data_IF_379856835158
#
_entry.id   IF_379856835158
#
_cell.length_a   1.000
_cell.length_b   1.000
_cell.length_c   1.000
_cell.angle_alpha   90.00
_cell.angle_beta   90.00
_cell.angle_gamma   90.00
#
_symmetry.space_group_name_H-M   'P 1'
#
loop_
_entity.id
_entity.type
_entity.pdbx_description
1 polymer ?
#
# COMPACT_ATOMS: atom_id res chain seq x y z
N UNK A 1 14.92 -6.88 11.74
CA UNK A 1 14.54 -6.16 10.81
C UNK A 1 13.09 -6.12 10.99
N UNK A 2 11.77 -5.56 11.30
CA UNK A 2 10.51 -5.70 11.54
C UNK A 2 10.02 -5.44 10.32
N UNK A 3 8.77 -6.15 10.16
CA UNK A 3 7.72 -5.87 8.73
C UNK A 3 6.99 -4.38 8.86
N UNK A 4 7.37 -3.67 8.30
CA UNK A 4 6.20 -2.42 8.02
C UNK A 4 4.94 -2.59 6.79
N UNK A 5 4.08 -2.46 7.32
CA UNK A 5 2.48 -2.15 6.53
C UNK A 5 1.87 -1.21 6.71
N UNK A 6 1.94 -0.72 5.65
CA UNK A 6 1.75 1.32 5.06
C UNK A 6 -0.03 0.91 4.89
N UNK A 7 -0.88 1.72 5.70
CA UNK A 7 -1.94 2.06 5.66
C UNK A 7 -2.56 3.00 4.61
N UNK A 8 -2.73 2.61 3.26
CA UNK A 8 -3.17 3.72 2.48
C UNK A 8 -5.19 3.81 2.60
N UNK A 9 -4.98 5.08 1.59
CA UNK A 9 -6.82 5.10 1.01
C UNK A 9 -7.59 6.36 0.88
N UNK A 10 -8.28 6.50 0.59
CA UNK A 10 -9.19 7.87 -0.22
C UNK A 10 -9.30 8.74 1.57
N UNK A 11 -9.54 9.96 1.35
CA UNK A 11 -9.75 10.60 2.40
C UNK A 11 -11.58 9.90 2.84
N UNK A 12 -11.47 9.79 3.78
CA UNK A 12 -13.33 9.69 4.82
C UNK A 12 -13.28 7.94 4.41
N UNK A 13 -12.49 7.40 4.24
CA UNK A 13 -12.93 5.85 4.11
C UNK A 13 -12.54 5.02 5.42
N UNK A 14 -12.14 5.79 6.76
CA UNK A 14 -11.92 5.13 8.22
C UNK A 14 -11.20 4.74 8.02
N UNK A 15 -9.92 5.29 7.50
CA UNK A 15 -8.33 4.67 7.33
C UNK A 15 -7.52 4.89 9.45
N UNK A 16 -7.96 6.25 9.62
CA UNK A 16 -7.71 6.55 10.94
C UNK A 16 -8.39 6.07 12.03
N UNK A 17 -9.74 5.75 11.55
CA UNK A 17 -10.62 4.69 12.34
C UNK A 17 -9.92 3.30 12.67
N UNK A 18 -9.63 2.36 11.98
CA UNK A 18 -8.87 1.49 11.53
C UNK A 18 -7.39 1.56 12.01
N UNK A 19 -7.01 2.19 11.99
CA UNK A 19 -5.43 2.37 12.46
C UNK A 19 -5.45 2.88 13.84
N UNK A 20 -6.13 3.75 14.34
CA UNK A 20 -6.35 3.45 16.13
C UNK A 20 -7.05 2.28 16.46
N UNK A 21 -8.05 1.49 15.95
CA UNK A 21 -8.52 0.38 16.25
C UNK A 21 -7.44 -0.80 16.55
N UNK A 22 -6.38 -1.25 15.56
CA UNK A 22 -5.23 -1.35 15.60
C UNK A 22 -4.22 -1.53 16.80
N UNK A 23 -4.16 -0.04 16.74
CA UNK A 23 -3.14 0.30 18.02
C UNK A 23 -3.34 0.66 19.29
N UNK A 24 -4.77 0.41 19.37
CA UNK A 24 -5.60 0.51 20.94
C UNK A 24 -5.49 -0.95 21.31
N UNK A 25 -5.48 -1.86 20.10
CA UNK A 25 -5.64 -3.52 20.35
C UNK A 25 -4.48 -4.05 20.61
N UNK A 26 -3.36 -3.78 20.30
CA UNK A 26 -2.23 -3.88 20.48
C UNK A 26 -1.21 -3.33 21.47
N UNK A 27 -1.71 -1.99 22.00
CA UNK A 27 -0.59 -1.17 23.07
C UNK A 27 -1.20 -1.47 24.03
N UNK A 28 -1.10 -2.51 24.71
CA UNK A 28 -1.00 -2.69 26.53
C UNK A 28 0.36 -1.87 26.05
N UNK A 29 0.67 -0.86 27.07
CA UNK A 29 2.05 -0.80 27.56
C UNK A 29 3.48 -1.28 27.74
N UNK A 30 3.45 -1.92 26.94
CA UNK A 30 4.70 -2.64 26.98
C UNK A 30 6.28 -1.45 26.40
N UNK A 31 6.77 -1.53 27.24
CA UNK A 31 8.06 -0.22 27.32
C UNK A 31 8.91 -0.91 26.82
N UNK A 32 8.71 -0.49 25.35
CA UNK A 32 9.89 -0.94 24.10
C UNK A 32 10.70 -0.05 23.95
N UNK A 33 12.25 -0.20 24.68
CA UNK A 33 13.27 1.12 25.14
C UNK A 33 14.07 2.24 24.12
N UNK A 34 13.25 1.60 22.75
CA UNK A 34 14.04 2.80 21.70
C UNK A 34 13.14 2.97 20.67
N UNK A 35 11.65 2.98 20.65
CA UNK A 35 11.08 3.44 19.32
C UNK A 35 10.87 5.12 19.50
N UNK A 36 11.78 5.62 18.64
CA UNK A 36 11.60 7.06 17.74
C UNK A 36 10.02 7.16 17.46
N UNK A 37 9.32 8.18 17.82
CA UNK A 37 7.99 8.53 17.40
C UNK A 37 7.77 9.24 16.27
N UNK A 38 8.02 8.52 15.12
CA UNK A 38 7.89 9.29 13.90
C UNK A 38 6.56 8.60 12.82
N UNK A 39 5.67 10.09 12.51
CA UNK A 39 4.53 10.23 12.18
C UNK A 39 3.60 8.72 12.06
N UNK A 40 2.44 8.90 13.19
CA UNK A 40 1.91 7.42 13.25
C UNK A 40 1.98 6.35 13.04
N UNK A 41 2.77 5.80 13.40
CA UNK A 41 3.49 4.73 13.67
C UNK A 41 2.99 3.92 14.48
N UNK A 42 2.62 2.26 14.41
CA UNK A 42 2.28 1.74 15.51
C UNK A 42 2.22 0.03 15.43
N UNK A 43 2.86 -0.57 16.41
CA UNK A 43 3.64 -1.97 16.49
C UNK A 43 2.45 -2.62 17.63
N UNK A 44 1.93 -3.64 16.46
CA UNK A 44 1.08 -4.18 17.01
C UNK A 44 1.60 -6.25 17.42
N UNK A 45 1.05 -6.71 18.16
CA UNK A 45 1.58 -7.92 18.47
C UNK A 45 0.99 -8.72 17.85
N UNK A 46 1.46 -10.13 16.96
CA UNK A 46 0.82 -10.42 15.69
C UNK A 46 -0.06 -11.72 16.79
N UNK A 47 -1.16 -11.77 16.56
CA UNK A 47 -2.47 -12.86 17.07
C UNK A 47 -2.01 -14.56 16.18
N UNK A 48 -1.86 -15.05 17.28
CA UNK A 48 -0.99 -16.44 17.12
C UNK A 48 -1.88 -17.25 17.81
N UNK A 49 -2.79 -18.10 17.99
CA UNK A 49 -3.43 -19.14 18.26
C UNK A 49 -2.05 -20.48 18.69
N UNK A 50 -1.09 -20.50 17.82
CA UNK A 50 -0.09 -22.00 17.86
C UNK A 50 0.91 -21.29 19.73
N UNK A 51 0.90 -19.80 19.37
CA UNK A 51 1.53 -19.39 20.70
C UNK A 51 1.21 -19.63 22.19
N UNK A 52 -0.33 -19.61 21.94
CA UNK A 52 -0.98 -19.61 22.77
C UNK A 52 -1.06 -21.60 23.39
N UNK A 53 -1.24 -22.37 22.51
CA UNK A 53 -1.20 -23.50 22.59
C UNK A 53 0.36 -24.26 23.38
N UNK A 54 1.28 -23.72 23.28
CA UNK A 54 2.56 -24.07 23.09
C UNK A 54 3.06 -23.71 24.67
N UNK A 55 2.12 -22.29 25.05
CA UNK A 55 2.41 -21.64 26.12
C UNK A 55 1.37 -22.56 27.50
N UNK A 56 0.39 -23.40 27.05
CA UNK A 56 -0.53 -24.35 28.09
C UNK A 56 0.41 -25.20 28.15
N UNK A 57 1.28 -26.37 27.00
CA UNK A 57 2.05 -26.81 27.27
C UNK A 57 3.27 -27.03 28.35
N UNK A 58 4.06 -25.86 27.63
CA UNK A 58 5.51 -25.26 28.12
C UNK A 58 5.11 -24.76 29.75
N UNK A 59 4.34 -24.06 29.98
CA UNK A 59 4.20 -23.40 30.71
C UNK A 59 5.66 -21.94 30.84
N UNK A 60 5.42 -21.40 29.68
CA UNK A 60 6.96 -20.72 29.97
C UNK A 60 6.33 -18.98 31.21
N UNK A 61 7.75 -18.60 31.68
CA UNK A 61 7.44 -17.43 32.50
C UNK A 61 7.20 -16.17 31.55
N UNK A 62 7.02 -16.33 30.40
CA UNK A 62 6.35 -15.18 29.28
C UNK A 62 6.30 -15.64 27.91
N UNK A 63 5.08 -15.35 27.30
CA UNK A 63 5.06 -15.23 25.87
C UNK A 63 5.36 -13.92 24.96
N UNK A 64 5.97 -14.49 24.27
CA UNK A 64 6.99 -13.41 22.95
C UNK A 64 6.09 -13.50 22.07
N UNK A 65 5.05 -12.73 21.24
CA UNK A 65 4.46 -12.90 20.07
C UNK A 65 5.55 -12.25 18.93
N UNK A 66 5.46 -12.73 18.07
CA UNK A 66 5.84 -11.78 16.85
C UNK A 66 5.14 -10.01 16.55
N UNK A 67 5.31 -9.24 16.41
CA UNK A 67 5.02 -7.97 16.32
C UNK A 67 5.42 -7.23 15.03
N UNK A 68 4.22 -6.93 14.33
CA UNK A 68 4.05 -6.07 12.61
C UNK A 68 3.69 -4.35 13.25
N UNK A 69 4.63 -3.95 12.32
CA UNK A 69 5.00 -2.35 12.30
C UNK A 69 3.49 -1.84 11.49
N UNK A 70 2.67 -1.06 11.40
CA UNK A 70 1.67 -0.48 11.33
C UNK A 70 2.01 1.19 10.54
N UNK A 71 1.72 1.87 9.43
CA UNK A 71 2.19 3.36 8.95
C UNK A 71 1.08 3.93 8.93
N UNK A 72 0.35 4.90 9.55
CA UNK A 72 -0.76 5.70 8.64
C UNK A 72 -0.47 6.39 7.76
N UNK A 73 -0.28 5.83 6.26
CA UNK A 73 0.10 7.00 5.29
C UNK A 73 -0.85 7.94 5.05
N UNK A 74 -0.90 8.85 4.80
CA UNK A 74 -1.87 10.26 4.56
C UNK A 74 -2.65 9.94 3.77
N UNK A 75 -4.01 10.31 3.51
CA UNK A 75 -4.83 9.74 2.69
C UNK A 75 -4.10 10.84 0.92
N UNK A 76 -4.76 9.84 0.08
CA UNK A 76 -4.14 10.08 -1.80
C UNK A 76 -5.39 11.01 -1.48
N UNK A 77 -4.80 11.83 -2.28
CA UNK A 77 -5.61 13.35 -3.00
C UNK A 77 -5.34 12.89 -4.86
N UNK A 78 -6.34 13.05 -5.33
CA UNK A 78 -5.77 12.46 -6.99
C UNK A 78 -4.84 13.65 -7.73
N UNK A 79 -3.90 13.18 -8.29
CA UNK A 79 -2.93 14.04 -8.52
C UNK A 79 -1.67 13.82 -8.08
N UNK A 80 -1.03 12.93 -6.84
CA UNK A 80 -0.12 12.65 -6.54
C UNK A 80 0.90 12.87 -7.23
N UNK A 81 0.84 12.04 -7.92
CA UNK A 81 2.14 11.31 -9.23
C UNK A 81 2.40 12.78 -10.24
N UNK A 82 1.67 14.00 -10.18
CA UNK A 82 2.08 15.58 -10.75
C UNK A 82 2.60 16.24 -9.75
N UNK A 83 3.23 15.87 -8.90
CA UNK A 83 4.43 16.90 -8.07
C UNK A 83 3.36 17.77 -7.14
N UNK A 84 2.13 17.68 -7.11
CA UNK A 84 1.74 18.89 -5.83
C UNK A 84 1.95 18.49 -4.28
N UNK A 85 3.06 18.75 -4.09
CA UNK A 85 3.84 18.65 -2.65
C UNK A 85 3.52 17.28 -1.43
N UNK A 86 2.15 17.39 -1.72
CA UNK A 86 1.65 16.06 -0.21
C UNK A 86 1.65 14.53 -1.34
N UNK A 87 1.46 15.16 -2.43
CA UNK A 87 1.63 13.44 -3.27
C UNK A 87 2.84 12.58 -3.42
N UNK A 88 3.98 13.45 -3.33
CA UNK A 88 5.26 13.37 -3.19
C UNK A 88 5.59 12.47 -1.88
N UNK A 89 5.31 13.39 -0.62
CA UNK A 89 5.40 12.33 1.11
C UNK A 89 4.74 10.86 0.63
N UNK A 90 3.26 11.11 0.49
CA UNK A 90 2.53 10.19 0.29
C UNK A 90 3.59 8.51 -0.56
N UNK A 91 3.99 8.93 -1.63
CA UNK A 91 4.97 7.97 -2.57
C UNK A 91 6.14 7.59 -1.76
N UNK A 92 6.72 8.49 -0.93
CA UNK A 92 8.06 8.23 -0.36
C UNK A 92 8.02 7.25 0.95
N UNK A 93 6.28 7.44 0.77
CA UNK A 93 6.06 6.85 2.84
C UNK A 93 5.81 5.22 3.07
N UNK A 94 5.23 5.33 1.09
CA UNK A 94 4.92 3.97 0.88
C UNK A 94 5.86 3.27 0.27
N UNK A 95 7.09 3.53 -0.08
CA UNK A 95 8.57 2.95 -0.62
C UNK A 95 9.16 3.02 0.83
N UNK A 96 8.63 3.21 1.91
CA UNK A 96 9.59 2.75 3.05
C UNK A 96 8.73 1.48 4.10
N UNK A 97 8.00 1.01 3.37
CA UNK A 97 7.19 -0.04 3.86
C UNK A 97 6.90 -1.20 2.45
N UNK A 98 6.61 -2.30 3.72
CA UNK A 98 6.69 -3.57 2.64
C UNK A 98 5.73 -4.09 2.45
N UNK A 99 4.80 -3.80 2.80
CA UNK A 99 3.49 -4.58 2.36
C UNK A 99 2.05 -2.98 2.31
N UNK A 100 1.33 -2.73 1.54
CA UNK A 100 0.18 -1.59 1.82
C UNK A 100 -0.97 -2.69 1.94
N UNK A 101 -1.72 -1.88 3.09
CA UNK A 101 -2.95 -2.37 3.34
C UNK A 101 -4.24 -1.33 2.82
N UNK A 102 -5.16 -1.87 2.03
CA UNK A 102 -6.11 -0.85 0.94
C UNK A 102 -6.99 -0.55 1.47
N UNK A 103 -7.35 0.46 2.49
CA UNK A 103 -8.83 0.65 3.06
C UNK A 103 -9.74 1.22 2.04
N UNK A 104 -10.44 0.67 1.66
CA UNK A 104 -11.79 1.09 0.92
C UNK A 104 -12.71 1.21 1.81
N UNK A 105 -14.03 2.03 1.03
CA UNK A 105 -15.16 2.18 1.69
C UNK A 105 -16.30 1.69 1.10
N UNK A 106 -16.64 1.11 2.38
CA UNK A 106 -17.74 -0.23 1.70
C UNK A 106 -19.43 0.15 2.08
N UNK A 107 -19.29 1.41 2.47
CA UNK A 107 -20.60 1.77 3.31
C UNK A 107 -21.19 3.11 3.03
N UNK A 108 -22.18 3.49 2.66
CA UNK A 108 -23.09 4.93 2.53
C UNK A 108 -23.52 5.27 3.99
N UNK A 109 -23.08 6.32 4.01
CA UNK A 109 -23.27 7.36 4.91
C UNK A 109 -23.38 9.15 4.69
N UNK A 110 -24.48 9.49 4.93
CA UNK A 110 -25.21 10.90 4.35
C UNK A 110 -24.27 12.22 5.18
N UNK A 111 -23.99 11.68 5.98
CA UNK A 111 -22.75 12.77 7.26
C UNK A 111 -21.74 12.38 6.50
N UNK A 112 -21.09 11.72 5.57
CA UNK A 112 -19.57 11.62 5.33
C UNK A 112 -19.75 11.96 3.90
N UNK A 113 -19.25 13.35 3.56
CA UNK A 113 -19.07 13.26 1.74
C UNK A 113 -17.58 12.29 1.23
N UNK A 114 -17.75 12.03 0.64
CA UNK A 114 -17.04 11.47 -0.47
C UNK A 114 -16.13 12.16 -1.12
N UNK A 115 -14.80 12.18 -1.84
CA UNK A 115 -14.02 12.51 -2.69
C UNK A 115 -14.64 13.00 -4.06
N UNK A 116 -15.50 11.63 -4.54
CA UNK A 116 -15.78 11.88 -5.90
C UNK A 116 -17.56 11.87 -5.71
N UNK A 117 -18.00 12.48 -4.96
CA UNK A 117 -19.13 12.50 -4.40
C UNK A 117 -20.20 11.32 -4.48
N UNK A 118 -19.79 10.22 -4.64
CA UNK A 118 -20.34 9.28 -4.69
C UNK A 118 -19.60 7.75 -4.33
N UNK A 119 -20.04 7.19 -3.15
CA UNK A 119 -19.12 5.78 -3.02
C UNK A 119 -19.01 4.80 -4.04
N UNK A 120 -17.88 4.67 -4.86
CA UNK A 120 -17.32 3.52 -5.66
C UNK A 120 -16.28 2.95 -5.59
N UNK A 121 -16.47 1.34 -4.81
CA UNK A 121 -15.19 1.07 -3.80
C UNK A 121 -14.29 0.54 -5.05
N UNK A 122 -14.77 0.16 -6.34
CA UNK A 122 -14.35 -0.31 -7.92
C UNK A 122 -13.29 0.69 -8.07
N UNK A 123 -13.82 1.65 -8.73
CA UNK A 123 -13.13 3.66 -8.62
C UNK A 123 -11.90 3.88 -7.61
N UNK A 124 -12.40 3.92 -6.65
CA UNK A 124 -11.36 3.96 -5.29
C UNK A 124 -9.99 3.09 -5.45
N UNK A 125 -10.64 1.84 -5.81
CA UNK A 125 -9.60 1.11 -5.69
C UNK A 125 -8.65 1.65 -7.12
N UNK A 126 -8.99 1.75 -8.61
CA UNK A 126 -8.40 1.96 -9.04
C UNK A 126 -7.64 3.22 -9.06
N UNK A 127 -8.14 4.26 -8.48
CA UNK A 127 -7.40 5.77 -8.30
C UNK A 127 -6.11 5.50 -7.99
N UNK A 128 -6.15 4.78 -6.53
CA UNK A 128 -4.74 4.78 -5.69
C UNK A 128 -3.76 3.63 -6.96
N UNK A 129 -4.38 3.04 -7.50
CA UNK A 129 -3.42 1.77 -8.25
C UNK A 129 -2.73 2.33 -9.59
N UNK A 130 -3.43 3.27 -10.12
CA UNK A 130 -3.35 4.40 -10.95
C UNK A 130 -2.31 5.07 -10.65
N UNK A 131 -2.41 5.97 -9.20
CA UNK A 131 -1.24 6.93 -9.10
C UNK A 131 -0.03 6.05 -8.92
N UNK A 132 -0.39 4.71 -8.41
CA UNK A 132 0.70 3.94 -7.98
C UNK A 132 1.96 3.76 -8.58
N UNK A 133 0.98 3.20 -9.89
CA UNK A 133 1.47 2.54 -11.49
C UNK A 133 2.39 3.85 -12.29
N UNK A 134 1.92 5.09 -12.11
CA UNK A 134 2.31 6.72 -12.38
C UNK A 134 3.79 6.81 -11.50
N UNK A 135 3.99 7.02 -10.89
CA UNK A 135 5.59 6.78 -9.62
C UNK A 135 6.16 5.84 -10.28
N UNK A 136 5.69 4.34 -10.07
CA UNK A 136 6.65 3.74 -10.46
C UNK A 136 7.01 3.70 -12.48
N UNK A 137 6.03 4.13 -13.11
CA UNK A 137 6.69 4.28 -14.48
C UNK A 137 7.82 5.38 -14.29
N UNK A 138 7.49 6.88 -13.95
CA UNK A 138 8.11 8.06 -13.39
C UNK A 138 9.83 7.13 -12.99
N UNK A 139 9.55 6.39 -11.82
CA UNK A 139 10.91 6.31 -11.23
C UNK A 139 11.41 5.16 -12.17
N UNK A 140 11.12 4.48 -13.20
CA UNK A 140 11.57 3.59 -13.96
C UNK A 140 12.34 3.95 -15.17
N UNK A 141 11.74 5.30 -15.55
CA UNK A 141 12.42 6.34 -16.62
C UNK A 141 13.54 7.09 -16.17
N UNK A 142 13.38 7.64 -14.95
CA UNK A 142 14.55 7.85 -14.59
C UNK A 142 15.54 7.27 -13.95
N UNK A 143 15.24 6.31 -13.91
CA UNK A 143 16.39 5.08 -13.34
C UNK A 143 17.20 4.99 -14.65
N UNK A 144 16.51 4.17 -15.76
CA UNK A 144 16.75 4.24 -17.23
C UNK A 144 17.97 5.35 -17.43
N UNK A 145 17.48 6.40 -17.54
CA UNK A 145 18.09 7.63 -17.93
C UNK A 145 19.19 7.86 -16.83
N UNK A 146 19.06 7.34 -15.85
CA UNK A 146 20.59 7.20 -15.16
C UNK A 146 21.71 6.54 -15.37
N UNK A 147 20.96 5.18 -15.47
CA UNK A 147 21.98 3.97 -15.69
C UNK A 147 22.55 3.82 -17.22
N UNK A 148 21.99 4.16 -18.10
CA UNK A 148 22.02 4.50 -19.41
C UNK A 148 23.41 5.10 -19.80
N UNK A 149 23.90 5.96 -18.65
CA UNK A 149 24.85 6.69 -19.20
C UNK A 149 26.18 6.26 -18.53
N UNK A 150 26.03 5.11 -17.10
CA UNK A 150 26.62 4.07 -16.96
C UNK A 150 26.99 3.37 -17.28
N UNK A 151 25.99 2.13 -18.40
CA UNK A 151 26.09 1.44 -19.11
C UNK A 151 27.12 1.87 -20.51
N UNK A 152 26.71 2.78 -20.86
CA UNK A 152 27.39 3.23 -21.98
C UNK A 152 28.93 3.84 -21.84
N UNK A 153 29.07 4.06 -20.96
CA UNK A 153 30.55 3.55 -20.17
C UNK A 153 31.60 2.19 -20.00
N UNK A 154 31.12 1.70 -20.48
CA UNK A 154 31.48 0.03 -20.08
C UNK A 154 31.04 -1.03 -18.54
N UNK A 155 30.05 -0.01 -17.94
CA UNK A 155 30.05 -0.95 -16.55
C UNK A 155 28.84 -2.04 -17.19
N UNK A 156 29.24 -3.21 -16.13
CA UNK A 156 28.64 -4.79 -16.63
C UNK A 156 27.05 -4.54 -16.28
N UNK A 157 27.56 -4.19 -14.49
CA UNK A 157 26.34 -4.36 -14.05
C UNK A 157 25.61 -3.51 -14.39
N UNK A 158 25.29 -1.89 -14.92
CA UNK A 158 24.98 -0.80 -15.21
C UNK A 158 23.89 -1.73 -16.59
N UNK A 159 24.56 -2.30 -17.38
CA UNK A 159 24.06 -3.06 -18.51
C UNK A 159 23.11 -4.06 -17.95
N UNK A 160 23.21 -4.90 -17.34
CA UNK A 160 22.10 -5.88 -16.60
C UNK A 160 20.96 -5.21 -16.04
N UNK A 161 21.26 -4.23 -15.40
CA UNK A 161 20.24 -3.10 -14.44
C UNK A 161 19.91 -2.55 -15.61
N UNK A 162 20.29 -1.95 -16.76
CA UNK A 162 19.37 -1.46 -18.07
C UNK A 162 18.66 -2.17 -18.54
N UNK A 163 18.91 -3.48 -18.57
CA UNK A 163 18.11 -4.71 -20.01
C UNK A 163 17.22 -5.02 -18.70
N UNK A 164 16.85 -5.31 -17.16
CA UNK A 164 16.09 -5.73 -16.40
C UNK A 164 14.99 -4.10 -16.80
N UNK A 165 15.46 -3.04 -16.50
CA UNK A 165 14.06 -1.63 -16.56
C UNK A 165 13.75 -1.85 -17.48
N UNK A 166 14.82 -1.91 -18.61
CA UNK A 166 14.08 -1.76 -20.21
C UNK A 166 12.70 -2.65 -20.80
N UNK A 167 13.06 -4.23 -19.38
CA UNK A 167 12.19 -5.28 -19.74
C UNK A 167 10.77 -4.84 -18.84
N UNK A 168 11.05 -3.95 -18.13
CA UNK A 168 9.75 -3.49 -16.76
C UNK A 168 9.01 -2.46 -17.10
N UNK A 169 9.83 -1.54 -18.02
CA UNK A 169 9.05 -0.31 -18.42
C UNK A 169 7.34 -0.52 -19.47
N UNK A 170 7.63 -1.50 -20.63
CA UNK A 170 6.15 -1.75 -20.83
C UNK A 170 5.75 -2.49 -20.22
N UNK A 171 5.72 -3.09 -19.21
CA UNK A 171 4.45 -3.68 -18.47
C UNK A 171 4.02 -3.03 -17.52
N UNK A 172 4.75 -1.88 -17.09
CA UNK A 172 4.17 -0.38 -16.12
C UNK A 172 3.76 0.54 -17.30
N UNK A 173 3.76 0.51 -18.78
CA UNK A 173 2.94 1.24 -19.50
C UNK A 173 1.30 0.40 -19.60
N UNK A 174 1.58 -0.53 -19.36
CA UNK A 174 0.15 -1.33 -19.84
C UNK A 174 -0.63 -1.37 -18.35
N UNK A 175 -0.09 -1.03 -17.25
CA UNK A 175 -0.62 -1.23 -15.97
C UNK A 175 -1.36 0.34 -15.92
N UNK A 176 -0.54 1.32 -16.38
CA UNK A 176 -1.52 2.71 -16.69
C UNK A 176 -2.49 3.12 -17.80
N UNK A 177 -2.31 1.82 -18.78
CA UNK A 177 -3.48 1.85 -19.90
C UNK A 177 -4.80 1.23 -18.97
N UNK A 178 -4.27 0.13 -18.43
CA UNK A 178 -5.51 -0.38 -17.75
C UNK A 178 -6.52 0.04 -16.66
N UNK A 179 -5.51 0.74 -15.98
CA UNK A 179 -5.95 1.82 -15.01
C UNK A 179 -6.65 2.71 -15.72
N UNK A 180 -5.90 3.62 -16.85
CA UNK A 180 -6.85 4.66 -17.28
C UNK A 180 -8.23 4.26 -17.78
N UNK A 181 -8.23 2.45 -18.43
CA UNK A 181 -9.45 2.22 -19.40
C UNK A 181 -10.59 2.10 -18.44
N UNK A 182 -10.75 1.99 -16.87
CA UNK A 182 -11.15 1.68 -16.02
C UNK A 182 -12.25 3.04 -15.85
N UNK A 183 -11.59 4.30 -15.86
CA UNK A 183 -12.36 5.20 -15.64
C UNK A 183 -12.81 5.87 -16.97
N UNK A 184 -12.42 5.44 -18.48
CA UNK A 184 -13.49 5.57 -19.15
C UNK A 184 -14.74 4.80 -20.05
N UNK A 185 -14.04 3.75 -19.95
CA UNK A 185 -15.18 2.46 -20.68
C UNK A 185 -15.86 1.78 -20.42
N UNK A 186 -16.28 2.13 -18.20
CA UNK A 186 -16.81 1.19 -18.13
C UNK A 186 -18.49 2.00 -18.24
N UNK A 187 -18.52 2.82 -19.10
CA UNK A 187 -20.50 3.71 -19.67
C UNK A 187 -20.99 2.58 -20.23
N UNK A 188 -19.95 2.05 -21.46
CA UNK A 188 -20.56 1.09 -22.53
C UNK A 188 -20.70 -0.32 -23.17
N UNK A 189 -19.81 -1.18 -22.25
CA UNK A 189 -20.16 -2.41 -22.74
C UNK A 189 -19.94 -3.54 -21.31
N UNK A 190 -20.92 -4.79 -21.69
CA UNK A 190 -21.09 -5.81 -20.67
C UNK A 190 -20.24 -6.97 -21.10
N UNK A 191 -19.66 -8.14 -20.69
CA UNK A 191 -18.70 -9.10 -20.72
C UNK A 191 -17.55 -9.25 -21.11
N UNK A 192 -16.91 -10.46 -20.83
CA UNK A 192 -16.42 -10.65 -19.64
C UNK A 192 -14.72 -11.24 -19.49
N UNK A 193 -14.18 -11.03 -18.44
CA UNK A 193 -13.13 -11.82 -17.63
C UNK A 193 -12.16 -11.74 -18.94
N UNK A 194 -10.69 -11.99 -18.05
CA UNK A 194 -10.00 -12.73 -17.90
C UNK A 194 -8.58 -12.03 -17.36
N UNK A 195 -7.72 -12.50 -16.41
CA UNK A 195 -6.26 -12.75 -16.35
C UNK A 195 -5.21 -11.75 -15.83
N UNK A 196 -4.72 -11.15 -14.91
CA UNK A 196 -3.39 -11.07 -14.20
C UNK A 196 -3.50 -10.78 -12.82
N UNK A 197 -2.80 -11.44 -12.18
CA UNK A 197 -2.47 -11.18 -10.72
C UNK A 197 -1.79 -9.92 -10.16
N UNK A 198 -2.43 -9.38 -8.94
CA UNK A 198 -1.52 -7.83 -8.57
C UNK A 198 -0.80 -8.75 -7.07
N UNK A 199 -0.42 -7.89 -6.97
CA UNK A 199 1.05 -8.27 -6.11
C UNK A 199 -0.08 -8.45 -4.40
N UNK A 200 -0.20 -9.32 -3.49
CA UNK A 200 -0.72 -9.41 -2.42
C UNK A 200 -1.27 -8.20 -1.79
N UNK A 201 -2.85 -8.04 -2.32
CA UNK A 201 -3.36 -6.82 -1.36
C UNK A 201 -4.31 -7.46 -0.81
N UNK A 202 -3.94 -7.79 0.44
CA UNK A 202 -4.93 -8.07 1.61
C UNK A 202 -6.38 -7.31 2.25
N UNK A 203 -7.26 -7.42 0.72
CA UNK A 203 -8.28 -6.91 0.98
C UNK A 203 -9.36 -7.63 2.60
N UNK A 204 -8.98 -6.56 3.53
CA UNK A 204 -9.68 -7.07 4.70
C UNK A 204 -11.51 -7.03 4.63
N UNK A 205 -11.69 -7.47 4.32
CA UNK A 205 -13.60 -8.26 3.62
C UNK A 205 -14.20 -8.31 5.53
N UNK A 206 -14.54 -7.40 5.92
CA UNK A 206 -15.63 -7.35 7.27
C UNK A 206 -16.77 -8.48 6.80
N UNK A 207 -16.86 -9.37 7.19
CA UNK A 207 -17.99 -10.60 7.26
C UNK A 207 -18.85 -9.81 8.47
N UNK A 208 -20.39 -9.47 7.68
CA UNK A 208 -21.32 -9.32 9.43
C UNK A 208 -21.57 -10.76 9.90
N UNK A 209 -22.27 -10.18 11.07
CA UNK A 209 -23.16 -11.45 11.43
C UNK A 209 -24.33 -9.83 11.81
#
# INVERSE_FOLDING_TARGET
MGFKCGIVGLPNVGKSTLFNALTKAGIEAANFPFCTIEPNTGVVPMPDPRLDKLAEIVKPQRILPTTMEFVDIAGLVKGASKGEGLGNQFLTNIRETEAIGHVVRCFENDNIIHVAGKVNPAEDIDVINTELALSDLDTCERAIHRVSKKAKGGDKDAKVELAALEKCLPQLGKRRYAARAGSDQRRERGHPLSELPDPEADHVHRERQ
#
